data_IF_885882425435
#
_entry.id   IF_885882425435
#
_cell.length_a   1.000
_cell.length_b   1.000
_cell.length_c   1.000
_cell.angle_alpha   90.00
_cell.angle_beta   90.00
_cell.angle_gamma   90.00
#
_symmetry.space_group_name_H-M   'P 1'
#
loop_
_entity.id
_entity.type
_entity.pdbx_description
1 polymer ?
#
# COMPACT_ATOMS: atom_id res chain seq x y z
N UNK A 1 16.50 -28.58 -3.46
CA UNK A 1 15.35 -29.62 -2.71
C UNK A 1 14.78 -28.79 -1.51
N UNK A 2 13.57 -28.00 -2.14
CA UNK A 2 13.01 -27.60 -0.94
C UNK A 2 13.47 -26.47 -0.60
N UNK A 3 13.89 -25.21 -0.68
CA UNK A 3 14.04 -23.81 -0.28
C UNK A 3 12.41 -23.35 -0.83
N UNK A 4 12.44 -22.03 0.24
CA UNK A 4 11.47 -21.13 -0.58
C UNK A 4 11.88 -20.03 -1.00
N UNK A 5 11.58 -19.61 -2.55
CA UNK A 5 12.00 -18.88 -3.13
C UNK A 5 10.86 -17.28 -3.44
N UNK A 6 9.93 -17.41 -2.58
CA UNK A 6 8.89 -16.33 -2.48
C UNK A 6 7.76 -16.16 -1.39
N UNK A 7 7.53 -15.54 -0.94
CA UNK A 7 6.75 -15.05 0.86
C UNK A 7 5.52 -15.91 0.29
N UNK A 8 4.89 -16.03 -0.43
CA UNK A 8 3.61 -16.23 -1.61
C UNK A 8 3.58 -17.87 -1.25
N UNK A 9 5.03 -18.23 -1.96
CA UNK A 9 5.72 -19.84 -2.18
C UNK A 9 5.31 -20.32 -0.38
N UNK A 10 5.61 -19.50 0.59
CA UNK A 10 5.78 -20.23 2.19
C UNK A 10 4.55 -20.28 2.32
N UNK A 11 3.17 -19.16 2.10
CA UNK A 11 2.10 -18.74 2.58
C UNK A 11 1.38 -20.14 2.05
N UNK A 12 1.49 -20.25 0.76
CA UNK A 12 0.76 -21.56 0.06
C UNK A 12 1.08 -22.95 0.72
N UNK A 13 2.10 -23.14 0.71
CA UNK A 13 3.16 -24.57 1.49
C UNK A 13 2.38 -24.37 3.17
N UNK A 14 2.47 -23.50 3.83
CA UNK A 14 1.62 -23.46 5.23
C UNK A 14 0.25 -23.51 5.17
N UNK A 15 -0.69 -23.36 3.93
CA UNK A 15 -2.07 -23.63 4.10
C UNK A 15 -2.10 -24.86 3.49
N UNK A 16 -0.97 -25.60 3.26
CA UNK A 16 -1.26 -27.20 2.98
C UNK A 16 -0.76 -28.12 3.74
N UNK A 17 -0.07 -27.91 4.89
CA UNK A 17 0.75 -28.30 5.58
C UNK A 17 -0.69 -28.81 6.87
N UNK A 18 -1.05 -30.08 6.79
CA UNK A 18 -2.31 -30.60 7.35
C UNK A 18 -1.46 -32.01 8.68
N UNK A 19 -0.01 -31.50 8.67
CA UNK A 19 0.19 -32.41 9.78
C UNK A 19 1.73 -31.57 10.14
N UNK A 20 2.34 -32.36 11.33
CA UNK A 20 3.33 -31.83 11.88
C UNK A 20 4.45 -31.87 11.15
N UNK A 21 5.40 -32.86 10.53
CA UNK A 21 6.05 -32.94 10.26
C UNK A 21 6.30 -32.03 8.66
N UNK A 22 5.29 -31.89 7.54
CA UNK A 22 5.23 -31.05 7.02
C UNK A 22 4.74 -29.00 7.31
N UNK A 23 4.72 -29.48 8.58
CA UNK A 23 4.91 -27.84 9.60
C UNK A 23 5.76 -27.64 9.59
N UNK A 24 6.42 -28.47 10.45
CA UNK A 24 7.32 -27.90 11.45
C UNK A 24 8.90 -28.01 9.99
N UNK A 25 8.79 -28.68 8.90
CA UNK A 25 9.67 -28.84 7.72
C UNK A 25 9.67 -27.09 6.89
N UNK A 26 8.27 -26.77 6.79
CA UNK A 26 8.15 -25.64 6.65
C UNK A 26 8.74 -24.46 7.40
N UNK A 27 8.44 -24.28 8.72
CA UNK A 27 8.80 -23.60 9.81
C UNK A 27 10.62 -23.42 9.57
N UNK A 28 11.07 -24.86 9.03
CA UNK A 28 12.60 -24.62 9.04
C UNK A 28 13.21 -23.98 7.81
N UNK A 29 12.48 -24.23 6.62
CA UNK A 29 12.57 -23.74 5.44
C UNK A 29 12.44 -22.17 5.23
N UNK A 30 11.17 -21.36 6.18
CA UNK A 30 10.69 -20.37 6.21
C UNK A 30 11.83 -19.48 6.82
N UNK A 31 12.45 -19.96 8.05
CA UNK A 31 13.17 -19.22 8.99
C UNK A 31 15.03 -19.37 8.09
N UNK A 32 15.04 -20.52 7.09
CA UNK A 32 16.15 -20.19 6.44
C UNK A 32 16.06 -19.21 5.22
N UNK A 33 14.80 -18.92 4.70
CA UNK A 33 14.52 -17.83 3.54
C UNK A 33 14.19 -16.38 4.08
N UNK A 34 13.76 -16.11 5.58
CA UNK A 34 14.09 -15.02 6.11
C UNK A 34 15.22 -14.29 6.41
N UNK A 35 16.23 -15.40 6.84
CA UNK A 35 17.56 -15.02 7.08
C UNK A 35 18.49 -14.42 5.91
N UNK A 36 18.04 -15.22 4.86
CA UNK A 36 18.74 -15.38 3.68
C UNK A 36 18.05 -13.82 2.95
N UNK A 37 16.92 -13.54 3.02
CA UNK A 37 16.04 -12.50 2.61
C UNK A 37 16.61 -10.86 3.63
N UNK A 38 17.67 -11.25 4.65
CA UNK A 38 18.14 -10.22 5.97
C UNK A 38 17.24 -9.75 6.61
N UNK A 39 15.81 -10.33 7.11
CA UNK A 39 15.00 -10.32 8.60
C UNK A 39 16.10 -10.32 9.70
N UNK A 40 15.57 -9.66 10.46
CA UNK A 40 16.62 -8.66 11.85
C UNK A 40 16.34 -10.18 12.68
N UNK A 41 17.41 -10.33 13.48
CA UNK A 41 16.96 -11.21 14.70
C UNK A 41 16.06 -11.39 15.29
N UNK A 42 14.97 -9.93 15.66
CA UNK A 42 14.50 -10.13 16.35
C UNK A 42 12.72 -10.73 15.74
N UNK A 43 12.32 -9.95 14.29
CA UNK A 43 11.62 -10.52 13.45
C UNK A 43 11.84 -11.98 13.12
N UNK A 44 12.87 -12.55 13.11
CA UNK A 44 13.25 -14.12 13.41
C UNK A 44 12.54 -14.49 14.50
N UNK A 45 13.04 -13.87 15.63
CA UNK A 45 12.35 -14.68 17.13
C UNK A 45 10.72 -14.49 17.26
N UNK A 46 10.21 -13.15 16.69
CA UNK A 46 8.59 -13.42 16.51
C UNK A 46 8.26 -14.08 15.73
N UNK A 47 8.57 -14.93 14.36
CA UNK A 47 7.99 -15.67 13.76
C UNK A 47 7.98 -17.29 14.39
N UNK A 48 9.04 -17.62 15.16
CA UNK A 48 9.46 -18.52 16.09
C UNK A 48 8.49 -18.32 16.69
N UNK A 49 8.14 -17.87 17.42
CA UNK A 49 7.03 -17.33 18.90
C UNK A 49 5.87 -18.18 17.85
N UNK A 50 5.72 -17.40 16.76
CA UNK A 50 4.02 -17.49 15.95
C UNK A 50 4.20 -19.07 15.84
N UNK A 51 5.36 -19.77 15.10
CA UNK A 51 5.29 -21.05 14.95
C UNK A 51 5.15 -22.17 16.34
N UNK A 52 5.55 -21.53 17.45
CA UNK A 52 5.22 -22.68 19.16
C UNK A 52 4.56 -23.12 18.78
N UNK A 53 4.09 -24.44 18.99
CA UNK A 53 3.53 -24.99 19.69
C UNK A 53 4.08 -26.35 20.70
N UNK A 54 3.26 -26.60 21.59
CA UNK A 54 3.33 -27.64 22.97
C UNK A 54 3.16 -28.90 22.55
N UNK A 55 4.17 -29.83 21.97
CA UNK A 55 3.52 -31.22 21.61
C UNK A 55 3.16 -31.97 22.72
N UNK A 56 2.52 -32.86 22.66
CA UNK A 56 1.82 -33.71 23.58
C UNK A 56 1.88 -35.37 23.90
N UNK A 57 2.89 -35.61 24.00
CA UNK A 57 3.60 -36.72 24.23
C UNK A 57 1.91 -38.59 24.09
N UNK A 58 0.86 -37.75 25.10
CA UNK A 58 0.05 -38.83 25.35
C UNK A 58 -0.94 -38.92 24.30
N UNK A 59 -1.51 -38.00 23.63
CA UNK A 59 -2.24 -37.41 22.56
C UNK A 59 -1.60 -36.73 21.61
N UNK A 60 -1.44 -37.41 20.43
CA UNK A 60 -1.52 -37.20 19.02
C UNK A 60 -2.79 -35.93 18.72
N UNK A 61 -3.76 -35.89 18.78
CA UNK A 61 -4.90 -35.45 18.74
C UNK A 61 -4.89 -34.27 19.00
N UNK A 62 -4.32 -34.34 20.20
CA UNK A 62 -4.22 -32.68 20.99
C UNK A 62 -3.27 -31.97 20.31
N UNK A 63 -1.82 -32.45 20.21
CA UNK A 63 -0.70 -32.33 19.38
C UNK A 63 -0.95 -31.78 17.86
N UNK A 64 -1.68 -32.42 17.52
CA UNK A 64 -2.89 -31.91 16.21
C UNK A 64 -2.91 -30.88 15.91
N UNK A 65 -3.86 -30.70 17.19
CA UNK A 65 -5.00 -29.41 17.06
C UNK A 65 -4.22 -28.08 17.52
N UNK A 66 -3.41 -28.58 18.15
CA UNK A 66 -2.14 -27.15 19.13
C UNK A 66 -1.30 -26.61 17.99
N UNK A 67 -1.10 -27.57 17.05
CA UNK A 67 0.00 -27.11 15.49
C UNK A 67 -0.92 -26.80 14.56
N UNK A 68 -2.62 -27.33 14.45
CA UNK A 68 -3.38 -26.06 13.42
C UNK A 68 -3.87 -25.13 13.97
N UNK A 69 -4.13 -24.74 15.37
CA UNK A 69 -3.53 -23.10 15.69
C UNK A 69 -2.42 -22.36 15.26
N UNK A 70 -1.29 -22.95 15.51
CA UNK A 70 0.08 -22.07 15.45
C UNK A 70 0.47 -22.25 13.71
N UNK A 71 0.23 -22.91 12.82
CA UNK A 71 -0.31 -22.80 11.66
C UNK A 71 -0.95 -21.42 11.32
N UNK A 72 -2.54 -21.33 11.86
CA UNK A 72 -3.36 -20.01 11.66
C UNK A 72 -2.85 -18.51 12.37
N UNK A 73 -1.76 -18.91 13.35
CA UNK A 73 -0.71 -17.66 13.42
C UNK A 73 0.34 -17.46 12.46
N UNK A 74 1.02 -18.72 11.86
CA UNK A 74 2.13 -18.15 10.80
C UNK A 74 1.50 -17.84 9.69
N UNK A 75 0.21 -18.57 9.20
CA UNK A 75 -0.37 -17.65 7.79
C UNK A 75 -0.72 -16.28 8.24
N UNK A 76 -1.51 -15.95 9.18
CA UNK A 76 -2.00 -14.61 9.65
C UNK A 76 -0.46 -13.88 9.82
N UNK A 77 0.33 -14.24 10.77
CA UNK A 77 1.54 -13.07 10.22
C UNK A 77 2.25 -13.02 9.01
N UNK A 78 1.99 -14.41 7.74
CA UNK A 78 2.75 -14.02 6.79
C UNK A 78 1.71 -12.78 5.81
N UNK A 79 0.46 -13.05 6.04
CA UNK A 79 -0.32 -12.37 5.20
C UNK A 79 -0.17 -10.44 5.52
N UNK A 80 0.48 -10.34 6.95
CA UNK A 80 0.04 -8.92 7.88
C UNK A 80 1.73 -8.62 6.90
N UNK A 81 2.79 -9.85 6.92
CA UNK A 81 3.51 -9.53 5.99
C UNK A 81 3.68 -8.94 4.75
N UNK A 82 2.91 -9.56 4.05
CA UNK A 82 2.54 -8.98 2.60
C UNK A 82 2.23 -7.80 2.30
N UNK A 83 1.00 -7.60 3.54
CA UNK A 83 0.21 -6.76 3.16
C UNK A 83 1.21 -5.38 3.54
N UNK A 84 1.95 -5.43 4.72
CA UNK A 84 2.77 -4.84 5.13
C UNK A 84 3.87 -4.21 4.05
N UNK A 85 4.58 -5.01 3.01
CA UNK A 85 5.35 -4.75 2.01
C UNK A 85 4.71 -4.14 0.75
N UNK A 86 3.57 -4.59 0.30
CA UNK A 86 2.64 -4.09 -0.68
C UNK A 86 2.05 -2.58 -0.30
N UNK A 87 2.12 -2.14 1.07
CA UNK A 87 1.57 -0.84 1.63
C UNK A 87 2.83 0.09 1.47
N UNK A 88 4.03 -0.74 1.73
CA UNK A 88 5.21 0.14 1.78
C UNK A 88 5.87 0.38 0.27
N UNK A 89 5.48 -0.65 -0.87
CA UNK A 89 5.82 -0.07 -2.19
C UNK A 89 5.15 0.97 -2.56
N UNK A 90 3.42 0.83 -2.51
CA UNK A 90 2.68 2.24 -2.45
C UNK A 90 3.34 3.16 -2.38
N UNK A 91 3.33 3.49 -0.36
CA UNK A 91 4.09 4.38 0.29
C UNK A 91 5.43 5.12 -0.96
N UNK A 92 5.97 4.16 -0.91
CA UNK A 92 7.41 4.61 -1.82
C UNK A 92 7.00 5.49 -3.07
N UNK A 93 6.26 4.77 -3.90
CA UNK A 93 5.59 5.40 -5.42
C UNK A 93 5.40 6.69 -5.27
N UNK A 94 3.95 6.84 -4.51
CA UNK A 94 3.37 7.94 -4.07
C UNK A 94 4.65 9.18 -3.72
N UNK A 95 4.89 8.65 -2.98
CA UNK A 95 6.52 9.54 -1.93
C UNK A 95 7.28 9.84 -3.19
N UNK A 96 7.23 8.88 -3.96
CA UNK A 96 8.63 9.39 -5.21
C UNK A 96 7.99 9.87 -6.19
N UNK A 97 6.23 10.41 -6.71
CA UNK A 97 5.77 10.62 -7.87
C UNK A 97 6.59 11.80 -8.14
N UNK A 98 7.23 12.79 -7.37
CA UNK A 98 8.25 13.96 -8.14
C UNK A 98 8.95 13.43 -9.11
N UNK A 99 9.86 12.42 -8.93
CA UNK A 99 10.63 12.14 -9.19
C UNK A 99 10.07 11.54 -11.33
N UNK A 100 8.74 10.99 -10.75
CA UNK A 100 8.21 10.16 -12.15
C UNK A 100 7.76 11.83 -12.80
N UNK A 101 7.31 12.54 -12.35
CA UNK A 101 6.75 14.21 -12.81
C UNK A 101 8.43 14.88 -13.61
N UNK A 102 9.24 15.04 -12.75
CA UNK A 102 10.55 15.35 -13.34
C UNK A 102 10.49 14.70 -14.71
N UNK A 103 11.17 13.31 -14.48
CA UNK A 103 11.40 12.67 -15.47
C UNK A 103 11.03 12.75 -16.70
N UNK A 104 9.53 12.93 -16.77
CA UNK A 104 8.10 12.70 -17.77
C UNK A 104 8.72 14.05 -18.39
N UNK A 105 7.99 15.32 -17.82
CA UNK A 105 7.99 16.41 -17.91
C UNK A 105 8.56 17.29 -18.09
N UNK A 106 10.07 17.33 -17.18
CA UNK A 106 10.98 18.48 -16.82
C UNK A 106 12.38 18.32 -17.58
N UNK A 107 12.66 16.42 -17.38
CA UNK A 107 13.84 16.58 -18.11
C UNK A 107 13.72 16.41 -19.55
N UNK A 108 14.67 17.36 -20.78
CA UNK A 108 15.01 16.94 -22.31
C UNK A 108 15.15 15.72 -22.72
N UNK A 109 13.78 15.48 -23.55
CA UNK A 109 13.99 14.06 -24.38
C UNK A 109 15.35 14.07 -24.79
N UNK A 110 16.06 12.25 -25.21
CA UNK A 110 17.19 12.38 -26.07
C UNK A 110 16.70 13.19 -27.46
N UNK A 111 17.81 13.82 -27.50
CA UNK A 111 17.96 14.25 -29.20
C UNK A 111 17.45 13.65 -30.43
N UNK A 112 17.33 11.78 -30.16
CA UNK A 112 17.20 11.40 -30.87
C UNK A 112 15.84 10.57 -30.97
N UNK A 113 15.07 10.99 -29.50
CA UNK A 113 13.75 10.54 -29.50
C UNK A 113 12.24 11.32 -30.14
N UNK A 114 11.27 10.35 -30.47
CA UNK A 114 10.33 11.02 -31.32
C UNK A 114 9.82 12.19 -30.49
N UNK A 115 9.92 11.76 -29.58
CA UNK A 115 9.33 12.76 -28.45
C UNK A 115 10.09 14.29 -27.98
N UNK A 116 9.08 14.97 -28.75
CA UNK A 116 10.12 16.73 -28.54
C UNK A 116 9.63 17.22 -27.20
N UNK A 117 10.35 17.97 -26.87
CA UNK A 117 9.95 18.82 -25.49
C UNK A 117 9.34 19.54 -25.51
N UNK A 118 8.24 20.32 -26.50
CA UNK A 118 7.37 21.27 -26.93
C UNK A 118 5.88 19.92 -26.31
N UNK A 119 6.06 18.80 -26.94
CA UNK A 119 4.88 17.96 -27.05
C UNK A 119 5.04 17.39 -25.42
N UNK A 120 6.06 17.60 -24.77
CA UNK A 120 5.57 17.27 -23.25
C UNK A 120 5.29 18.20 -22.14
N UNK A 121 5.60 19.55 -23.24
CA UNK A 121 5.81 21.13 -21.90
C UNK A 121 3.14 21.35 -22.46
N UNK A 122 3.13 20.29 -23.20
CA UNK A 122 1.79 20.35 -23.48
C UNK A 122 1.23 19.63 -22.05
N UNK A 123 1.89 18.70 -21.85
CA UNK A 123 1.33 17.67 -20.08
C UNK A 123 1.47 18.87 -19.06
N UNK A 124 0.63 19.76 -19.12
CA UNK A 124 0.26 20.70 -17.63
C UNK A 124 -1.00 20.05 -16.80
N UNK A 125 -0.30 20.15 -15.57
CA UNK A 125 -1.24 19.59 -14.42
C UNK A 125 -1.86 20.89 -14.21
N UNK A 126 -3.31 20.80 -14.23
CA UNK A 126 -4.50 22.17 -14.08
C UNK A 126 -4.99 21.48 -13.13
N UNK A 127 -5.36 20.79 -13.22
CA UNK A 127 -6.56 19.89 -11.82
C UNK A 127 -6.56 18.69 -11.65
N UNK A 128 -7.44 18.31 -10.93
CA UNK A 128 -7.00 16.81 -10.03
C UNK A 128 -7.29 15.78 -10.31
N UNK A 129 -7.75 15.73 -11.97
CA UNK A 129 -8.36 14.50 -12.88
C UNK A 129 -6.82 14.42 -13.92
N UNK A 130 -6.20 15.54 -13.78
CA UNK A 130 -4.99 15.48 -14.55
C UNK A 130 -3.77 15.17 -13.56
N UNK A 131 -3.85 15.15 -12.30
CA UNK A 131 -2.84 14.23 -11.53
C UNK A 131 -3.71 13.00 -11.34
N UNK A 132 -4.92 13.08 -11.38
CA UNK A 132 -5.24 11.30 -11.23
C UNK A 132 -5.32 10.56 -12.47
N UNK A 133 -5.05 11.15 -13.67
CA UNK A 133 -4.59 10.65 -14.85
C UNK A 133 -3.17 9.97 -15.00
N UNK A 134 -2.31 10.62 -14.24
CA UNK A 134 -1.04 10.72 -14.56
C UNK A 134 -0.49 9.28 -13.51
N UNK A 135 -0.69 9.11 -12.17
CA UNK A 135 -0.71 8.49 -10.93
C UNK A 135 -1.84 7.55 -11.66
N UNK A 136 -2.61 7.44 -12.25
CA UNK A 136 -3.45 6.14 -12.32
C UNK A 136 -2.38 5.63 -13.85
N UNK A 137 -1.55 5.68 -14.76
CA UNK A 137 -0.74 5.57 -15.74
C UNK A 137 0.43 4.87 -15.05
N UNK A 138 0.97 5.53 -13.75
CA UNK A 138 1.88 5.39 -13.21
C UNK A 138 1.91 4.06 -12.21
N UNK A 139 0.90 3.90 -11.94
CA UNK A 139 0.68 3.01 -10.62
C UNK A 139 -0.19 1.54 -11.38
N UNK A 140 -1.12 1.60 -12.74
CA UNK A 140 -1.53 0.40 -13.58
C UNK A 140 -0.10 -0.58 -13.75
N UNK A 141 0.95 -0.33 -13.93
CA UNK A 141 1.88 -2.05 -14.01
C UNK A 141 2.10 -2.73 -12.89
N UNK A 142 1.56 -1.79 -11.97
CA UNK A 142 2.06 -2.17 -10.42
C UNK A 142 0.63 -3.04 -9.97
N UNK A 143 -0.21 -2.27 -9.84
CA UNK A 143 -1.59 -2.38 -9.43
C UNK A 143 -2.60 -3.14 -11.01
N UNK A 144 -1.98 -3.90 -11.61
CA UNK A 144 -2.75 -4.29 -12.83
C UNK A 144 -4.39 -4.31 -12.39
N UNK A 145 -4.96 -4.66 -11.63
CA UNK A 145 -6.52 -4.33 -11.18
C UNK A 145 -6.55 -3.24 -10.50
N UNK A 146 -6.49 -2.03 -10.66
CA UNK A 146 -7.02 -0.59 -10.25
C UNK A 146 -7.72 0.11 -11.49
N UNK A 147 -8.79 0.72 -10.76
CA UNK A 147 -9.73 0.99 -11.68
C UNK A 147 -10.20 2.21 -11.24
N UNK A 148 -10.48 3.03 -11.85
CA UNK A 148 -10.52 4.81 -11.58
C UNK A 148 -12.18 4.60 -11.53
N UNK A 149 -12.79 6.03 -10.67
CA UNK A 149 -14.26 6.16 -11.08
C UNK A 149 -15.18 5.25 -10.12
N UNK A 150 -14.53 4.25 -9.14
CA UNK A 150 -15.38 3.18 -8.73
C UNK A 150 -16.34 3.88 -7.78
N UNK A 151 -17.50 3.55 -8.49
CA UNK A 151 -18.95 3.91 -7.51
C UNK A 151 -19.01 2.95 -6.50
N UNK A 152 -19.30 3.33 -5.31
CA UNK A 152 -19.96 2.43 -4.29
C UNK A 152 -21.18 3.41 -3.64
N UNK A 153 -21.82 1.79 -3.72
CA UNK A 153 -23.62 1.85 -3.03
C UNK A 153 -23.72 1.62 -1.62
N UNK A 154 -23.96 3.40 -0.91
CA UNK A 154 -23.26 3.27 0.61
C UNK A 154 -25.59 3.48 1.28
N UNK A 155 -26.45 3.02 0.11
CA UNK A 155 -27.67 2.70 0.27
C UNK A 155 -28.50 4.03 0.22
N UNK A 156 -28.30 5.07 0.80
CA UNK A 156 -28.50 6.28 0.37
C UNK A 156 -27.71 7.41 0.29
N UNK A 157 -26.85 6.72 -0.87
CA UNK A 157 -25.81 7.76 -1.68
C UNK A 157 -24.82 7.48 -2.67
N UNK A 158 -24.70 7.42 -3.65
CA UNK A 158 -23.08 7.03 -4.23
C UNK A 158 -21.83 8.10 -4.36
N UNK A 159 -20.95 6.89 -3.76
CA UNK A 159 -19.70 7.64 -3.03
C UNK A 159 -18.82 7.15 -4.51
N UNK A 160 -17.94 7.76 -4.73
CA UNK A 160 -17.21 7.82 -6.11
C UNK A 160 -15.57 7.76 -5.38
N UNK A 161 -14.98 7.09 -5.52
CA UNK A 161 -13.63 7.30 -5.30
C UNK A 161 -12.57 7.01 -6.89
N UNK A 162 -11.47 7.74 -6.30
CA UNK A 162 -10.88 7.98 -7.33
C UNK A 162 -9.70 7.33 -8.22
N UNK A 163 -9.29 6.61 -7.44
CA UNK A 163 -8.75 5.50 -7.52
C UNK A 163 -8.80 4.61 -6.79
N UNK A 164 -9.35 2.78 -6.99
CA UNK A 164 -9.60 1.83 -6.30
C UNK A 164 -8.20 0.59 -6.54
N UNK A 165 -7.39 0.21 -5.76
CA UNK A 165 -6.70 -0.53 -6.00
C UNK A 165 -7.36 -2.32 -5.83
N UNK A 166 -7.65 -2.49 -5.06
CA UNK A 166 -8.46 -3.63 -4.50
C UNK A 166 -10.25 -3.19 -3.51
N UNK A 167 -10.77 -4.36 -3.13
CA UNK A 167 -11.53 -3.88 -1.99
C UNK A 167 -11.56 -3.45 -0.69
N UNK A 168 -10.33 -3.12 -0.39
CA UNK A 168 -9.96 -3.03 0.97
C UNK A 168 -9.04 -1.11 0.59
N UNK A 169 -8.81 -0.97 -0.19
CA UNK A 169 -7.52 -0.30 -0.58
C UNK A 169 -7.75 1.12 -1.70
N UNK A 170 -7.93 2.33 -1.37
CA UNK A 170 -8.21 3.06 -2.55
C UNK A 170 -7.19 4.58 -2.34
N UNK A 171 -7.00 5.09 -3.86
CA UNK A 171 -6.26 6.45 -3.44
C UNK A 171 -7.22 7.26 -3.58
N UNK A 172 -7.27 8.45 -2.83
CA UNK A 172 -8.32 9.68 -3.11
C UNK A 172 -6.94 10.37 -3.15
N UNK A 173 -7.41 11.38 -4.63
CA UNK A 173 -6.56 12.70 -4.98
C UNK A 173 -7.00 13.72 -4.68
N UNK A 174 -5.90 14.56 -4.84
CA UNK A 174 -6.13 16.11 -4.06
C UNK A 174 -5.29 16.64 -4.89
N UNK A 175 -5.59 17.96 -5.86
CA UNK A 175 -4.85 19.32 -6.25
C UNK A 175 -5.56 20.43 -6.13
N UNK A 176 -4.49 21.54 -5.26
CA UNK A 176 -4.86 22.95 -4.93
C UNK A 176 -5.21 23.79 -6.51
N UNK A 177 -6.22 24.66 -5.99
CA UNK A 177 -5.97 25.75 -6.87
C UNK A 177 -6.30 26.81 -6.46
N UNK A 178 -6.25 27.92 -6.95
CA UNK A 178 -5.49 29.25 -6.67
C UNK A 178 -6.87 29.57 -5.56
N UNK A 179 -7.97 29.44 -5.83
CA UNK A 179 -9.44 30.02 -5.61
C UNK A 179 -9.58 28.81 -4.02
N UNK A 180 -8.73 27.37 -3.21
CA UNK A 180 -9.37 27.01 -2.86
C UNK A 180 -8.67 27.23 -1.10
N UNK A 181 -9.32 27.47 -0.21
CA UNK A 181 -8.72 27.36 1.39
C UNK A 181 -8.28 26.38 1.58
N UNK A 182 -7.81 26.54 2.71
CA UNK A 182 -7.04 25.71 3.30
C UNK A 182 -8.20 24.59 3.97
N UNK A 183 -8.92 25.64 4.44
CA UNK A 183 -10.03 24.95 4.88
C UNK A 183 -11.12 24.16 4.48
N UNK A 184 -11.26 24.17 3.18
CA UNK A 184 -12.28 23.44 2.00
C UNK A 184 -11.24 22.54 1.58
N UNK A 185 -10.37 22.25 1.57
CA UNK A 185 -9.39 21.08 1.22
C UNK A 185 -9.16 20.14 2.29
N UNK A 186 -9.28 20.71 3.60
CA UNK A 186 -9.57 20.14 5.08
C UNK A 186 -11.40 19.32 5.03
N UNK A 187 -12.02 19.77 4.91
CA UNK A 187 -13.27 19.58 4.85
C UNK A 187 -13.18 18.04 3.82
N UNK A 188 -13.29 18.22 2.83
CA UNK A 188 -12.73 17.53 1.26
C UNK A 188 -12.15 16.01 2.25
N UNK A 189 -11.22 16.37 2.52
CA UNK A 189 -10.43 14.49 3.39
C UNK A 189 -11.20 14.38 4.26
N UNK A 190 -11.48 15.19 5.32
CA UNK A 190 -12.29 14.83 5.96
C UNK A 190 -13.61 13.79 5.95
N UNK A 191 -14.54 14.28 4.85
CA UNK A 191 -15.86 14.00 4.51
C UNK A 191 -14.78 12.40 3.94
N UNK A 192 -13.99 12.61 2.77
CA UNK A 192 -13.54 11.13 2.33
C UNK A 192 -13.25 9.90 3.38
N UNK A 193 -12.34 10.71 4.42
CA UNK A 193 -12.38 9.78 5.23
C UNK A 193 -13.03 9.01 6.23
N UNK A 194 -14.17 9.83 6.48
CA UNK A 194 -15.82 8.96 6.85
C UNK A 194 -16.18 8.48 5.83
N UNK A 195 -16.84 8.55 4.89
CA UNK A 195 -17.32 8.27 3.83
C UNK A 195 -17.25 6.58 3.22
N UNK A 196 -16.10 6.89 2.50
CA UNK A 196 -15.40 5.86 2.56
C UNK A 196 -15.61 5.05 2.62
N UNK A 197 -15.76 3.07 2.44
CA UNK A 197 -15.85 2.07 2.72
C UNK A 197 -14.77 1.25 3.04
N UNK A 198 -13.62 1.75 2.78
CA UNK A 198 -12.34 1.00 2.58
C UNK A 198 -11.71 1.29 3.93
N UNK A 199 -10.65 0.04 4.05
CA UNK A 199 -9.88 0.43 5.52
C UNK A 199 -8.36 1.21 4.89
N UNK A 200 -8.22 1.16 3.86
CA UNK A 200 -6.90 1.79 3.57
C UNK A 200 -7.08 2.98 2.68
N UNK A 201 -6.96 3.97 3.00
CA UNK A 201 -6.91 5.32 2.23
C UNK A 201 -5.34 6.38 2.36
N UNK A 202 -5.29 6.13 0.77
CA UNK A 202 -4.10 7.17 0.64
C UNK A 202 -4.71 8.22 -0.19
N UNK A 203 -4.55 9.24 1.11
CA UNK A 203 -4.45 10.73 0.66
C UNK A 203 -3.22 11.17 -0.84
N UNK A 204 -3.67 11.11 -1.95
CA UNK A 204 -2.49 11.63 -2.71
C UNK A 204 -2.86 13.30 -3.32
N UNK A 205 -2.21 14.26 -2.28
CA UNK A 205 -2.46 15.74 -2.68
C UNK A 205 -1.29 16.51 -3.02
N UNK A 206 -1.63 17.07 -4.44
CA UNK A 206 -0.76 17.68 -5.57
C UNK A 206 -1.37 19.24 -4.82
N UNK A 207 -0.09 19.71 -3.70
CA UNK A 207 -0.42 21.39 -3.05
C UNK A 207 0.62 22.01 -4.20
N UNK A 208 0.09 22.08 -5.46
CA UNK A 208 0.71 23.13 -6.63
C UNK A 208 0.37 24.41 -5.69
N UNK A 209 -0.32 24.81 -5.17
CA UNK A 209 -0.23 26.25 -4.61
C UNK A 209 0.16 26.94 -3.73
N UNK A 210 0.82 25.63 -2.82
CA UNK A 210 1.67 25.55 -1.95
C UNK A 210 0.51 26.28 -0.43
N UNK A 211 -0.90 25.85 -0.17
CA UNK A 211 -1.29 26.15 0.74
C UNK A 211 -1.31 25.65 1.61
N UNK A 212 -0.59 24.75 2.35
CA UNK A 212 -0.19 23.64 3.05
C UNK A 212 1.19 24.12 3.30
N UNK A 213 1.22 24.61 4.53
CA UNK A 213 2.41 25.79 4.91
C UNK A 213 3.20 24.44 5.94
N UNK A 214 2.98 23.46 6.49
CA UNK A 214 3.70 22.63 7.32
C UNK A 214 3.04 21.39 6.40
N UNK A 215 3.86 20.66 5.82
CA UNK A 215 3.01 19.50 5.16
C UNK A 215 3.20 18.51 6.32
N UNK A 216 4.26 18.29 7.36
CA UNK A 216 4.59 17.22 8.02
C UNK A 216 3.83 16.94 8.87
N UNK A 217 3.13 18.27 9.86
CA UNK A 217 2.64 18.38 10.35
C UNK A 217 1.19 18.16 9.99
N UNK A 218 0.39 18.29 9.08
CA UNK A 218 -0.93 18.42 8.34
C UNK A 218 -0.82 16.99 7.90
N UNK A 219 -0.14 15.97 7.76
CA UNK A 219 0.41 14.45 7.73
C UNK A 219 0.08 13.92 8.89
N UNK A 220 0.73 13.94 10.04
CA UNK A 220 0.78 13.45 10.81
C UNK A 220 -0.75 13.73 12.10
N UNK A 221 -1.23 14.86 11.28
CA UNK A 221 -2.52 15.10 12.06
C UNK A 221 -3.30 14.37 11.73
N UNK A 222 -3.82 14.33 10.25
CA UNK A 222 -4.79 13.51 9.67
C UNK A 222 -4.95 12.15 9.74
N UNK A 223 -3.73 11.29 9.23
CA UNK A 223 -3.43 10.26 9.56
C UNK A 223 -3.93 9.63 10.85
N UNK A 224 -3.95 10.50 12.02
CA UNK A 224 -4.37 9.47 13.09
C UNK A 224 -6.30 9.83 13.52
N UNK A 225 -6.87 10.72 12.36
CA UNK A 225 -7.51 11.48 12.95
C UNK A 225 -9.33 10.13 12.57
N UNK A 226 -8.91 9.11 12.08
CA UNK A 226 -10.02 7.56 12.29
C UNK A 226 -8.94 6.20 12.51
N UNK A 227 -9.87 6.26 13.91
CA UNK A 227 -8.77 5.13 14.54
C UNK A 227 -9.05 3.57 13.78
N UNK A 228 -10.31 3.59 13.19
CA UNK A 228 -11.06 2.60 12.17
C UNK A 228 -10.19 2.04 10.91
N UNK A 229 -9.82 3.47 10.21
CA UNK A 229 -9.15 3.00 9.21
C UNK A 229 -7.71 3.29 9.05
N UNK A 230 -6.86 2.85 8.75
CA UNK A 230 -5.35 3.35 8.14
C UNK A 230 -5.31 4.19 6.83
N UNK A 231 -5.09 5.48 7.29
CA UNK A 231 -4.82 6.38 6.44
C UNK A 231 -3.88 7.43 6.51
N UNK A 232 -3.19 7.32 5.39
CA UNK A 232 -1.77 7.73 4.81
C UNK A 232 -1.79 9.04 3.84
N UNK A 233 -0.94 10.07 3.62
CA UNK A 233 -1.15 11.13 3.43
C UNK A 233 0.42 11.42 2.46
N UNK A 234 0.14 11.53 1.39
CA UNK A 234 1.17 12.30 0.65
C UNK A 234 1.05 13.63 -0.14
N UNK A 235 1.86 14.25 0.50
CA UNK A 235 1.62 15.96 -0.07
C UNK A 235 2.67 16.15 -1.01
N UNK A 236 2.92 16.20 -2.22
CA UNK A 236 3.69 16.71 -3.60
C UNK A 236 3.44 18.34 -3.66
N UNK A 237 4.80 18.95 -3.29
CA UNK A 237 4.99 20.49 -3.67
C UNK A 237 5.90 20.67 -4.72
N UNK A 238 5.11 21.21 -5.92
CA UNK A 238 6.17 21.46 -7.33
C UNK A 238 7.36 22.64 -6.32
N UNK A 239 8.21 21.94 -6.87
CA UNK A 239 9.71 23.29 -6.54
C UNK A 239 10.30 24.00 -7.40
N UNK A 240 9.39 24.11 -8.36
CA UNK A 240 9.67 25.13 -9.82
C UNK A 240 8.35 25.60 -9.85
N UNK A 241 7.82 26.58 -9.79
CA UNK A 241 6.72 27.38 -10.53
C UNK A 241 7.02 28.39 -11.70
#
# INVERSE_FOLDING_TARGET
MNEFHSIEEALASFKKADNEQTFEMNVTLFKQYLKQDGMSAEGIKEFERRAYYLPNEYSKKDTQERMMVARERVISYIEQFLDNEESNILLQVLEHYDLFLENLIERDPNKRAGIRKEQLSALKIENEYDVQHLLFAYLKPLYPMARTEVNQDMGYATVRTDISLDSETVIEVKCTRPSMQLGKLKEEIAADMIHYSEKNIYFFIYDKEKIIKEPQIFKKTYEKMVKEKNIHITIHQPKIL
#
